data_IF_214205889903
#
_entry.id   IF_214205889903
#
_cell.length_a   1.000
_cell.length_b   1.000
_cell.length_c   1.000
_cell.angle_alpha   90.00
_cell.angle_beta   90.00
_cell.angle_gamma   90.00
#
_symmetry.space_group_name_H-M   'P 1'
#
loop_
_entity.id
_entity.type
_entity.pdbx_description
1 polymer ?
#
# COMPACT_ATOMS: atom_id res chain seq x y z
N UNK A 1 58.58 20.18 16.31
CA UNK A 1 57.95 19.61 14.87
C UNK A 1 56.71 19.29 15.38
N UNK A 2 55.58 20.04 15.51
CA UNK A 2 54.02 19.74 15.39
C UNK A 2 53.22 19.64 14.13
N UNK A 3 53.27 18.65 13.41
CA UNK A 3 52.81 18.76 12.15
C UNK A 3 51.02 18.83 12.46
N UNK A 4 50.46 20.00 12.39
CA UNK A 4 48.98 20.05 12.57
C UNK A 4 48.10 19.60 11.34
N UNK A 5 47.23 18.13 11.50
CA UNK A 5 46.45 17.74 10.73
C UNK A 5 45.11 18.78 10.16
N UNK A 6 44.90 19.46 9.51
CA UNK A 6 43.68 20.34 8.98
C UNK A 6 42.50 19.25 8.58
N UNK A 7 41.69 19.18 9.38
CA UNK A 7 40.60 18.35 9.15
C UNK A 7 39.50 19.35 8.37
N UNK A 8 39.97 19.19 7.09
CA UNK A 8 38.34 19.43 5.75
C UNK A 8 37.27 18.78 6.18
N UNK A 9 36.21 19.54 7.12
CA UNK A 9 34.77 19.57 7.19
C UNK A 9 34.15 19.32 5.99
N UNK A 10 34.00 19.09 4.65
CA UNK A 10 33.07 19.18 3.38
C UNK A 10 31.65 18.95 3.63
N UNK A 11 30.83 20.05 4.06
CA UNK A 11 29.71 20.52 4.17
C UNK A 11 29.50 20.28 2.92
N UNK A 12 28.37 18.59 2.94
CA UNK A 12 27.58 18.62 2.10
C UNK A 12 25.62 19.52 1.78
N UNK A 13 26.22 20.26 1.18
CA UNK A 13 24.91 21.32 0.77
C UNK A 13 23.33 20.18 0.24
N UNK A 14 22.79 19.72 1.09
CA UNK A 14 21.77 19.45 0.00
C UNK A 14 21.03 20.10 -0.33
N UNK A 15 21.08 20.40 -1.42
CA UNK A 15 20.12 21.28 -2.37
C UNK A 15 18.85 20.66 -2.35
N UNK A 16 18.05 20.99 -1.45
CA UNK A 16 16.41 20.92 -1.48
C UNK A 16 16.10 21.56 -2.86
N UNK A 17 15.74 20.92 -3.89
CA UNK A 17 15.10 21.09 -4.99
C UNK A 17 13.88 21.49 -4.68
N UNK A 18 13.46 23.02 -4.95
CA UNK A 18 12.60 23.31 -4.90
C UNK A 18 11.53 23.00 -6.21
N UNK A 19 11.08 21.84 -5.52
CA UNK A 19 9.91 21.08 -6.05
C UNK A 19 9.08 22.50 -6.59
N UNK A 20 8.79 22.80 -7.75
CA UNK A 20 7.30 23.73 -8.01
C UNK A 20 6.13 23.39 -7.56
N UNK A 21 5.47 24.55 -6.98
CA UNK A 21 3.85 23.95 -6.75
C UNK A 21 3.12 23.02 -7.48
N UNK A 22 2.76 22.25 -6.52
CA UNK A 22 1.84 21.28 -7.33
C UNK A 22 0.78 21.74 -8.23
N UNK A 23 0.16 21.92 -9.81
CA UNK A 23 -0.78 22.68 -10.02
C UNK A 23 -2.23 22.66 -9.07
N UNK A 24 -3.40 23.02 -8.90
CA UNK A 24 -4.91 23.03 -8.37
C UNK A 24 -5.14 21.93 -8.76
N UNK A 25 -5.31 20.82 -7.68
CA UNK A 25 -6.37 20.03 -8.06
C UNK A 25 -5.77 18.66 -8.05
N UNK A 26 -4.36 18.62 -8.56
CA UNK A 26 -2.92 17.54 -8.74
C UNK A 26 -2.89 17.36 -7.35
N UNK A 27 -3.29 15.72 -7.19
CA UNK A 27 -2.71 14.95 -5.70
C UNK A 27 -1.13 14.06 -6.21
N UNK A 28 -0.77 14.02 -7.02
CA UNK A 28 0.56 13.40 -7.41
C UNK A 28 0.69 13.46 -8.79
N UNK A 29 2.10 12.98 -9.46
CA UNK A 29 2.63 12.65 -10.27
C UNK A 29 2.82 10.87 -10.52
N UNK A 30 2.00 10.12 -11.48
CA UNK A 30 2.85 8.84 -11.81
C UNK A 30 3.85 8.67 -12.27
N UNK A 31 4.91 7.81 -12.07
CA UNK A 31 5.64 7.27 -12.46
C UNK A 31 6.29 7.46 -13.75
N UNK A 32 5.22 7.41 -14.67
CA UNK A 32 5.08 8.25 -16.19
C UNK A 32 4.84 9.04 -16.33
N UNK A 33 4.98 10.17 -15.39
CA UNK A 33 4.38 11.58 -15.28
C UNK A 33 3.38 12.40 -15.69
N UNK A 34 2.36 11.32 -15.47
CA UNK A 34 1.02 12.03 -15.89
C UNK A 34 0.61 12.63 -14.35
N UNK A 35 -0.34 13.76 -14.60
CA UNK A 35 -1.11 14.78 -14.04
C UNK A 35 -1.95 13.18 -13.00
N UNK A 36 -1.87 13.31 -11.98
CA UNK A 36 -3.15 12.44 -10.89
C UNK A 36 -4.13 13.02 -10.01
N UNK A 37 -4.86 13.17 -10.16
CA UNK A 37 -5.93 14.58 -9.68
C UNK A 37 -7.18 13.26 -8.59
N UNK A 38 -7.84 13.70 -7.88
CA UNK A 38 -8.71 13.32 -6.94
C UNK A 38 -9.77 12.48 -7.98
N UNK A 39 -10.41 11.26 -7.64
CA UNK A 39 -11.05 10.73 -8.75
C UNK A 39 -12.60 11.22 -8.17
N UNK A 40 -12.67 11.42 -9.54
CA UNK A 40 -14.54 11.94 -9.21
C UNK A 40 -15.37 11.04 -8.84
N UNK A 41 -16.17 11.41 -7.72
CA UNK A 41 -17.08 10.45 -7.00
C UNK A 41 -18.24 10.83 -7.15
N UNK A 42 -19.55 9.79 -7.45
CA UNK A 42 -21.07 9.81 -7.82
C UNK A 42 -20.92 10.81 -6.67
N UNK A 43 -22.26 11.90 -7.12
CA UNK A 43 -22.69 12.64 -6.09
C UNK A 43 -23.37 12.66 -5.01
N UNK A 44 -24.09 11.23 -4.37
CA UNK A 44 -24.54 11.02 -3.44
C UNK A 44 -23.62 10.36 -2.86
N UNK A 45 -21.97 9.58 -3.11
CA UNK A 45 -21.22 9.28 -2.30
C UNK A 45 -19.86 10.47 -2.03
N UNK A 46 -20.20 11.16 -2.87
CA UNK A 46 -18.89 12.68 -2.38
C UNK A 46 -19.74 13.41 -0.66
N UNK A 47 -21.42 13.48 -1.21
CA UNK A 47 -22.00 14.76 -0.40
C UNK A 47 -22.23 13.73 0.98
N UNK A 48 -22.35 12.18 1.04
CA UNK A 48 -22.07 11.42 2.21
C UNK A 48 -20.95 11.85 2.69
N UNK A 49 -19.56 11.68 2.13
CA UNK A 49 -18.03 12.11 2.53
C UNK A 49 -17.80 13.43 2.86
N UNK A 50 -18.43 14.10 1.98
CA UNK A 50 -18.18 15.36 2.76
C UNK A 50 -19.22 16.19 3.87
N UNK A 51 -19.92 15.96 4.27
CA UNK A 51 -21.05 15.50 5.14
C UNK A 51 -20.23 14.81 6.59
N UNK A 52 -19.56 13.63 6.29
CA UNK A 52 -18.84 13.36 7.16
C UNK A 52 -17.46 13.46 7.91
N UNK A 53 -17.10 14.25 6.26
CA UNK A 53 -15.49 15.25 6.84
C UNK A 53 -15.93 16.26 7.62
N UNK A 54 -17.28 17.03 7.58
CA UNK A 54 -17.62 18.13 8.14
C UNK A 54 -17.93 17.48 9.85
N UNK A 55 -18.64 16.48 10.15
CA UNK A 55 -18.61 15.65 11.24
C UNK A 55 -17.22 15.56 11.86
N UNK A 56 -16.00 15.24 11.30
CA UNK A 56 -15.00 14.40 12.11
C UNK A 56 -13.99 16.04 12.55
N UNK A 57 -14.20 17.05 11.51
CA UNK A 57 -13.52 18.52 11.35
C UNK A 57 -14.14 19.19 12.96
N UNK A 58 -15.37 18.75 13.49
CA UNK A 58 -16.66 19.31 14.38
C UNK A 58 -15.71 18.87 15.73
N UNK A 59 -15.48 17.61 15.75
CA UNK A 59 -15.29 16.22 16.51
C UNK A 59 -14.01 16.94 17.29
N UNK A 60 -12.69 17.13 16.02
CA UNK A 60 -11.37 17.58 16.56
C UNK A 60 -11.17 19.18 17.11
N UNK A 61 -12.31 19.56 16.44
CA UNK A 61 -12.03 21.66 17.23
C UNK A 61 -12.87 21.25 18.42
N UNK A 62 -13.66 20.01 19.08
CA UNK A 62 -14.33 20.21 20.25
C UNK A 62 -13.20 19.41 21.35
N UNK A 63 -12.38 18.18 20.78
CA UNK A 63 -11.11 17.50 21.05
C UNK A 63 -9.93 17.58 20.47
N UNK A 64 -8.96 18.67 20.67
CA UNK A 64 -7.87 19.05 19.82
C UNK A 64 -6.62 18.45 20.33
N UNK A 65 -6.91 17.70 21.81
CA UNK A 65 -5.69 16.82 22.49
C UNK A 65 -6.06 15.43 21.88
N UNK A 66 -7.04 15.37 21.17
CA UNK A 66 -7.54 13.61 21.11
C UNK A 66 -6.22 13.67 19.71
N UNK A 67 -5.61 12.19 19.63
CA UNK A 67 -4.95 11.85 18.31
C UNK A 67 -6.09 11.32 17.51
N UNK A 68 -6.76 10.69 18.21
CA UNK A 68 -7.70 9.59 17.18
C UNK A 68 -8.95 10.57 16.01
N UNK A 69 -9.06 12.00 17.03
CA UNK A 69 -9.82 12.76 16.08
C UNK A 69 -9.29 13.53 14.77
N UNK A 70 -7.63 13.60 15.11
CA UNK A 70 -7.25 13.89 13.56
C UNK A 70 -6.99 12.66 12.90
N UNK A 71 -6.64 11.47 13.14
CA UNK A 71 -6.40 10.17 12.22
C UNK A 71 -7.41 10.16 11.57
N UNK A 72 -9.38 10.63 11.68
CA UNK A 72 -10.38 10.44 11.60
C UNK A 72 -10.51 11.90 9.94
N UNK A 73 -10.34 12.55 10.66
CA UNK A 73 -10.12 13.92 9.88
C UNK A 73 -9.70 13.02 8.48
N UNK A 74 -8.51 12.72 8.89
CA UNK A 74 -7.13 12.65 7.70
C UNK A 74 -7.43 11.55 6.82
N UNK A 75 -8.42 10.40 7.54
CA UNK A 75 -9.36 9.05 7.16
C UNK A 75 -10.10 9.37 5.96
N UNK A 76 -11.36 10.64 6.30
CA UNK A 76 -12.14 11.16 5.74
C UNK A 76 -11.43 11.76 4.63
N UNK A 77 -10.28 12.48 4.28
CA UNK A 77 -9.94 13.34 3.42
C UNK A 77 -9.49 12.34 2.52
N UNK A 78 -9.18 11.23 2.94
CA UNK A 78 -8.08 10.26 2.26
C UNK A 78 -9.44 9.51 1.67
N UNK A 79 -10.69 9.42 1.60
CA UNK A 79 -11.86 8.77 1.07
C UNK A 79 -12.56 9.83 -0.24
N UNK A 80 -12.13 11.33 0.03
CA UNK A 80 -12.38 12.20 -1.05
C UNK A 80 -11.20 12.49 -1.70
N UNK A 81 -9.99 11.21 -1.99
CA UNK A 81 -9.08 11.73 -2.67
C UNK A 81 -8.07 12.70 -2.39
N UNK A 82 -8.07 13.20 -1.23
CA UNK A 82 -7.48 15.27 -1.00
C UNK A 82 -6.33 14.52 -0.01
N UNK A 83 -5.44 13.35 -0.47
CA UNK A 83 -4.14 12.94 -0.03
C UNK A 83 -3.41 13.97 0.21
N UNK A 84 -3.45 15.10 0.03
CA UNK A 84 -1.77 15.84 -0.02
C UNK A 84 -2.55 16.72 1.41
N UNK A 85 -3.53 16.90 1.71
CA UNK A 85 -3.98 17.95 3.01
C UNK A 85 -4.41 16.41 4.07
N UNK A 86 -4.60 15.41 3.92
CA UNK A 86 -4.64 14.33 4.65
C UNK A 86 -2.96 14.18 5.25
N UNK A 87 -1.76 14.06 4.28
CA UNK A 87 -0.40 14.36 4.70
C UNK A 87 -0.34 15.40 5.37
N UNK A 88 -0.58 16.97 4.92
CA UNK A 88 -0.29 18.24 6.11
C UNK A 88 -0.57 18.13 7.54
N UNK A 89 -2.29 17.50 7.30
CA UNK A 89 -2.87 17.62 9.04
C UNK A 89 -2.03 16.05 9.72
N UNK A 90 -1.63 14.94 9.13
CA UNK A 90 -1.00 14.01 9.73
C UNK A 90 0.21 14.40 10.10
N UNK A 91 0.83 15.50 9.45
CA UNK A 91 2.51 15.99 9.36
C UNK A 91 1.97 17.11 11.17
N UNK A 92 1.30 17.91 10.88
CA UNK A 92 0.86 18.84 12.28
C UNK A 92 0.26 18.19 13.17
N UNK A 93 0.13 16.73 13.56
CA UNK A 93 -0.48 15.97 14.23
C UNK A 93 0.88 15.30 14.63
N UNK A 94 1.63 14.87 14.10
CA UNK A 94 2.67 14.49 14.79
C UNK A 94 4.13 15.87 15.27
N UNK A 95 3.73 16.66 15.15
CA UNK A 95 4.31 17.90 16.26
C UNK A 95 3.76 17.86 17.24
N UNK A 96 2.52 17.20 17.49
CA UNK A 96 2.15 16.86 18.78
C UNK A 96 2.71 15.70 19.78
N UNK A 97 2.37 14.87 18.73
CA UNK A 97 2.58 13.77 19.04
C UNK A 97 3.72 12.49 18.07
N UNK A 98 4.88 12.97 18.36
CA UNK A 98 6.64 12.56 17.86
C UNK A 98 6.57 11.15 17.75
N UNK A 99 6.56 10.75 16.67
CA UNK A 99 6.75 9.23 16.53
C UNK A 99 5.39 8.37 16.59
N UNK A 100 4.86 8.96 17.05
CA UNK A 100 3.18 8.20 17.34
C UNK A 100 2.75 7.00 16.33
N UNK A 101 2.82 6.27 16.43
CA UNK A 101 2.89 4.60 15.26
C UNK A 101 1.47 4.83 14.61
N UNK A 102 -0.24 5.10 15.13
CA UNK A 102 -0.54 5.17 14.67
C UNK A 102 -0.76 6.42 13.09
N UNK A 103 -0.34 7.87 13.45
CA UNK A 103 0.01 8.62 12.69
C UNK A 103 0.80 8.70 11.84
N UNK A 104 2.11 8.14 12.34
CA UNK A 104 3.18 7.87 10.74
C UNK A 104 2.75 6.56 10.11
N UNK A 105 1.63 5.46 10.30
CA UNK A 105 1.38 4.47 9.71
C UNK A 105 0.15 5.56 8.76
N UNK A 106 -0.48 6.09 9.11
CA UNK A 106 -1.92 6.67 8.27
C UNK A 106 -1.12 7.68 7.67
N UNK A 107 -0.12 8.61 8.09
CA UNK A 107 0.47 9.24 6.89
C UNK A 107 1.45 8.54 6.17
N UNK A 108 2.26 7.41 6.18
CA UNK A 108 3.14 6.61 4.92
C UNK A 108 2.11 6.21 4.55
N UNK A 109 0.99 5.77 4.80
CA UNK A 109 -0.03 5.38 3.53
C UNK A 109 -0.48 6.18 2.46
N UNK A 110 -0.40 7.17 2.68
CA UNK A 110 -0.76 8.48 2.20
C UNK A 110 0.27 8.71 0.86
N UNK A 111 1.50 8.72 1.47
CA UNK A 111 2.89 9.11 1.09
C UNK A 111 2.88 7.54 -0.33
N UNK A 112 2.53 6.54 0.31
CA UNK A 112 2.38 5.96 -1.11
C UNK A 112 0.92 5.72 -2.25
N UNK A 113 0.38 6.96 -1.66
CA UNK A 113 -0.79 7.02 -2.57
C UNK A 113 -0.38 8.31 -3.40
N UNK A 114 0.37 9.44 -2.93
CA UNK A 114 0.75 9.95 -3.83
C UNK A 114 2.40 10.01 -4.09
N UNK A 115 2.80 8.64 -4.02
CA UNK A 115 4.03 8.23 -5.38
C UNK A 115 5.28 8.56 -4.33
N UNK A 116 5.46 9.43 -3.09
CA UNK A 116 6.10 9.77 -2.55
C UNK A 116 6.77 8.39 -1.32
N UNK A 117 7.83 7.60 -2.40
CA UNK A 117 7.73 6.12 -1.69
C UNK A 117 9.02 6.17 -0.50
N UNK A 118 9.78 6.81 -0.52
CA UNK A 118 11.32 7.33 0.22
C UNK A 118 10.44 7.39 1.16
N UNK A 119 9.36 8.79 1.56
CA UNK A 119 8.72 9.26 2.45
C UNK A 119 7.94 8.14 3.23
N UNK A 120 7.30 7.55 2.18
CA UNK A 120 6.31 6.16 2.64
C UNK A 120 6.88 5.15 3.72
N UNK A 121 8.71 4.85 3.31
CA UNK A 121 9.09 3.93 3.80
C UNK A 121 10.08 4.25 5.58
N UNK A 122 10.37 5.68 5.29
CA UNK A 122 10.56 6.48 6.49
C UNK A 122 9.78 6.40 7.35
N UNK A 123 8.63 6.78 7.29
CA UNK A 123 7.28 6.70 8.33
C UNK A 123 6.92 5.75 8.72
N UNK A 124 7.04 4.32 7.86
CA UNK A 124 6.20 3.01 7.62
C UNK A 124 7.30 2.30 8.79
N UNK A 125 8.20 2.41 8.60
CA UNK A 125 9.41 1.99 9.01
C UNK A 125 9.90 2.48 10.65
N UNK A 126 9.80 3.76 10.35
CA UNK A 126 9.46 4.49 11.89
C UNK A 126 8.26 3.82 13.12
N UNK A 127 7.27 3.91 12.18
CA UNK A 127 6.05 3.05 12.89
C UNK A 127 6.40 1.47 13.47
N UNK A 128 7.05 0.71 12.34
CA UNK A 128 7.14 -0.33 12.73
C UNK A 128 8.32 -1.00 13.76
N UNK A 129 8.97 0.39 14.02
CA UNK A 129 10.56 0.18 15.32
C UNK A 129 9.62 0.60 16.54
N UNK A 130 8.28 1.45 16.06
CA UNK A 130 7.33 2.06 17.31
C UNK A 130 6.45 1.12 18.22
N UNK A 131 5.75 0.34 17.01
CA UNK A 131 5.35 -0.95 17.21
C UNK A 131 5.77 -2.14 17.61
N UNK A 132 7.14 -2.27 18.72
CA UNK A 132 7.68 -3.33 19.15
C UNK A 132 7.76 -3.24 20.67
N UNK A 133 6.68 -1.60 21.18
CA UNK A 133 6.98 -1.17 22.04
C UNK A 133 5.35 -0.74 22.95
N UNK A 134 4.56 -0.72 21.67
CA UNK A 134 3.18 -0.79 21.84
C UNK A 134 2.30 -2.05 21.64
N UNK A 135 1.19 -2.31 22.24
CA UNK A 135 0.50 -3.55 22.16
C UNK A 135 -0.09 -3.19 20.94
N UNK A 136 -0.90 -4.44 20.26
CA UNK A 136 -1.03 -4.36 18.93
C UNK A 136 -2.89 -4.21 19.08
N UNK A 137 -3.32 -3.03 18.46
CA UNK A 137 -4.51 -2.59 18.96
C UNK A 137 -5.36 -2.94 17.60
N UNK A 138 -6.83 -3.41 17.12
CA UNK A 138 -7.53 -3.55 16.02
C UNK A 138 -8.15 -1.91 16.04
N UNK A 139 -7.69 -1.80 14.47
CA UNK A 139 -8.23 -0.31 14.50
C UNK A 139 -9.40 -0.44 13.90
N UNK A 140 -10.45 0.73 14.31
CA UNK A 140 -11.96 1.15 13.66
C UNK A 140 -11.82 0.87 12.41
N UNK A 141 -13.01 0.35 11.90
CA UNK A 141 -13.01 0.44 9.93
C UNK A 141 -13.20 1.43 9.83
N UNK A 142 -12.51 2.02 8.91
CA UNK A 142 -13.42 3.22 8.18
C UNK A 142 -14.90 3.68 6.83
N UNK A 143 -14.62 2.01 6.44
CA UNK A 143 -15.89 1.70 5.56
C UNK A 143 -16.00 0.33 6.24
N UNK A 144 -16.96 0.05 7.14
CA UNK A 144 -17.47 -1.16 7.54
C UNK A 144 -18.30 -1.58 6.76
N UNK A 145 -18.07 -3.18 6.42
CA UNK A 145 -18.68 -4.55 6.11
C UNK A 145 -19.93 -4.61 7.16
N UNK A 146 -21.07 -4.59 6.95
CA UNK A 146 -21.95 -4.79 7.50
C UNK A 146 -21.85 -6.45 8.37
N UNK A 147 -22.36 -6.23 9.12
CA UNK A 147 -22.38 -7.99 9.79
C UNK A 147 -20.56 -8.08 10.51
N UNK A 148 -19.31 -7.30 10.30
CA UNK A 148 -18.40 -7.69 10.19
C UNK A 148 -17.93 -7.00 10.94
N UNK A 149 -17.04 -7.19 12.38
CA UNK A 149 -16.24 -6.39 13.02
C UNK A 149 -15.11 -5.93 12.42
N UNK A 150 -14.43 -5.02 12.86
CA UNK A 150 -12.86 -4.69 12.26
C UNK A 150 -12.04 -5.73 12.94
N UNK A 151 -11.11 -6.04 12.01
CA UNK A 151 -9.83 -7.02 11.92
C UNK A 151 -8.73 -6.95 11.74
N UNK A 152 -8.58 -5.65 10.89
CA UNK A 152 -6.92 -4.66 10.60
C UNK A 152 -6.51 -4.40 11.91
N UNK A 153 -5.60 -5.34 12.44
CA UNK A 153 -4.43 -4.56 13.81
C UNK A 153 -3.74 -3.03 13.13
N UNK A 154 -3.28 -2.42 14.08
CA UNK A 154 -2.12 -1.28 14.08
C UNK A 154 -0.86 -1.98 13.42
N UNK A 155 -0.34 -3.08 13.82
CA UNK A 155 0.98 -3.87 13.65
C UNK A 155 0.53 -4.59 12.69
N UNK A 156 -0.50 -5.14 11.92
CA UNK A 156 -0.69 -5.74 10.76
C UNK A 156 -0.91 -4.30 9.62
N UNK A 157 -1.38 -2.89 9.79
CA UNK A 157 -1.41 -1.92 9.22
C UNK A 157 0.04 -1.42 8.53
N UNK A 158 0.58 -1.41 9.51
CA UNK A 158 2.21 -0.79 10.17
C UNK A 158 2.89 -1.89 8.28
N UNK A 159 2.79 -2.92 8.78
CA UNK A 159 3.95 -3.96 8.06
C UNK A 159 3.36 -4.17 6.76
N UNK A 160 1.67 -3.88 6.40
CA UNK A 160 1.00 -4.27 5.26
C UNK A 160 1.28 -3.15 4.57
N UNK A 161 1.61 -1.93 4.94
CA UNK A 161 1.90 -0.55 3.99
C UNK A 161 3.65 -0.54 4.00
N UNK A 162 4.32 -1.10 4.67
CA UNK A 162 5.58 -1.30 4.79
C UNK A 162 6.33 -2.01 3.41
N UNK A 163 5.70 -3.08 3.55
CA UNK A 163 5.94 -4.28 2.86
C UNK A 163 5.46 -3.46 1.48
N UNK A 164 4.45 -2.92 1.08
CA UNK A 164 3.93 -2.33 -0.19
C UNK A 164 5.07 -1.43 -0.62
N UNK A 165 5.58 -0.55 0.21
CA UNK A 165 6.10 0.52 0.50
C UNK A 165 7.82 0.06 -0.61
N UNK A 166 8.53 -1.02 0.36
CA UNK A 166 9.26 -1.70 -0.20
C UNK A 166 8.96 -2.57 -1.87
N UNK A 167 8.49 -3.05 -1.64
CA UNK A 167 7.88 -3.80 -2.68
C UNK A 167 7.56 -2.96 -4.19
N UNK A 168 6.97 -1.41 -4.25
CA UNK A 168 7.05 -0.49 -5.20
C UNK A 168 8.50 0.08 -5.62
N UNK A 169 9.07 0.16 -4.60
CA UNK A 169 10.60 0.47 -4.68
C UNK A 169 11.43 -0.31 -5.30
N UNK A 170 10.78 -1.92 -5.51
CA UNK A 170 11.63 -2.84 -5.89
C UNK A 170 12.72 -3.19 -5.26
N UNK A 171 12.50 -3.24 -3.86
CA UNK A 171 13.36 -3.65 -2.35
C UNK A 171 12.95 -4.87 -2.26
N UNK A 172 12.69 -6.01 -2.84
CA UNK A 172 12.28 -7.12 -2.91
C UNK A 172 12.15 -8.00 -1.45
N UNK A 173 13.69 -8.15 -1.13
CA UNK A 173 14.02 -8.76 -0.08
C UNK A 173 12.88 -7.82 1.86
N UNK A 174 13.53 -6.32 1.25
CA UNK A 174 13.04 -6.27 2.55
C UNK A 174 10.98 -6.28 2.83
N UNK A 175 10.62 -5.91 1.63
CA UNK A 175 9.64 -6.29 1.02
C UNK A 175 8.87 -8.00 1.71
N UNK A 176 9.56 -8.58 1.80
CA UNK A 176 9.67 -10.37 1.87
C UNK A 176 9.89 -10.31 3.31
N UNK A 177 10.64 -9.74 3.96
CA UNK A 177 10.46 -9.66 5.55
C UNK A 177 9.81 -8.15 6.19
N UNK A 178 8.95 -7.63 5.41
CA UNK A 178 8.06 -7.02 5.88
C UNK A 178 6.65 -7.64 5.76
N UNK A 179 6.83 -8.74 5.11
CA UNK A 179 5.72 -9.63 4.35
C UNK A 179 5.15 -10.44 5.61
N UNK A 180 6.55 -11.40 5.90
CA UNK A 180 6.61 -12.75 7.02
C UNK A 180 6.24 -11.64 8.25
N UNK A 181 6.51 -10.28 8.45
CA UNK A 181 6.10 -9.91 10.16
C UNK A 181 4.28 -9.43 9.75
N UNK A 182 3.86 -9.01 8.74
CA UNK A 182 2.59 -9.14 8.75
C UNK A 182 1.87 -9.91 8.73
N UNK A 183 2.16 -11.07 8.35
CA UNK A 183 1.77 -12.50 8.28
C UNK A 183 1.83 -12.96 9.59
N UNK A 184 2.80 -12.96 10.94
CA UNK A 184 2.83 -13.17 12.28
C UNK A 184 1.97 -12.23 12.27
N UNK A 185 1.04 -11.34 12.01
CA UNK A 185 -0.06 -10.66 12.96
C UNK A 185 -1.49 -10.37 12.37
N UNK A 186 -1.46 -11.82 11.07
CA UNK A 186 -2.41 -11.52 10.88
C UNK A 186 -3.41 -12.94 11.03
N UNK A 187 -4.44 -12.59 11.73
CA UNK A 187 -5.44 -13.53 12.68
C UNK A 187 -6.49 -14.32 12.54
N UNK A 188 -6.75 -13.93 11.36
CA UNK A 188 -8.41 -13.96 10.60
C UNK A 188 -7.80 -14.59 9.10
N UNK A 189 -8.60 -15.02 8.24
CA UNK A 189 -8.61 -15.16 6.67
C UNK A 189 -8.49 -14.22 6.12
N UNK A 190 -8.96 -13.15 6.06
CA UNK A 190 -8.91 -11.93 5.25
C UNK A 190 -7.73 -11.23 5.19
N UNK A 191 -7.10 -11.34 6.35
CA UNK A 191 -5.44 -10.58 6.66
C UNK A 191 -5.03 -11.73 5.76
N UNK A 192 -4.93 -12.64 6.18
CA UNK A 192 -3.80 -13.49 5.79
C UNK A 192 -3.91 -13.96 4.10
N UNK A 193 -5.34 -14.03 3.79
CA UNK A 193 -5.20 -13.78 2.00
C UNK A 193 -4.87 -12.94 1.24
N UNK A 194 -4.74 -11.42 1.66
CA UNK A 194 -4.27 -10.57 1.68
C UNK A 194 -2.78 -10.35 1.76
N UNK A 195 -2.03 -11.10 2.46
CA UNK A 195 -0.96 -10.88 2.60
C UNK A 195 -0.17 -11.98 2.07
N UNK A 196 -1.19 -13.29 2.00
CA UNK A 196 -0.17 -14.26 0.86
C UNK A 196 -0.02 -13.52 -0.22
N UNK A 197 -0.97 -12.98 -0.65
CA UNK A 197 -1.17 -12.77 -2.50
C UNK A 197 0.35 -11.80 -2.65
N UNK A 198 0.41 -10.77 -1.78
CA UNK A 198 1.63 -9.75 -1.71
C UNK A 198 2.93 -10.43 -1.77
N UNK A 199 2.89 -11.62 -0.72
CA UNK A 199 4.56 -12.12 -0.24
C UNK A 199 4.66 -13.28 -1.76
N UNK A 200 3.35 -13.58 -2.11
CA UNK A 200 4.02 -14.54 -3.05
C UNK A 200 4.79 -13.83 -4.18
N UNK A 201 4.28 -12.32 -4.58
CA UNK A 201 4.41 -11.69 -5.46
C UNK A 201 5.69 -10.76 -5.26
N UNK A 202 6.00 -10.43 -4.45
CA UNK A 202 7.49 -10.62 -3.76
C UNK A 202 8.67 -11.57 -4.04
N UNK A 203 8.42 -12.62 -3.45
CA UNK A 203 9.09 -14.17 -3.63
C UNK A 203 9.57 -13.92 -5.00
N UNK A 204 8.66 -14.45 -6.07
CA UNK A 204 8.87 -14.69 -7.47
C UNK A 204 9.68 -13.29 -7.90
N UNK A 205 9.37 -12.14 -7.52
CA UNK A 205 10.22 -11.26 -7.95
C UNK A 205 11.60 -11.36 -7.73
N UNK A 206 11.92 -11.68 -6.38
CA UNK A 206 13.17 -11.89 -5.76
C UNK A 206 13.34 -13.14 -6.09
N UNK A 207 13.21 -14.10 -7.20
CA UNK A 207 13.32 -15.63 -7.40
C UNK A 207 13.51 -16.51 -6.76
N UNK A 208 12.57 -16.27 -5.96
CA UNK A 208 12.16 -17.56 -4.14
C UNK A 208 11.44 -18.20 -4.86
N UNK A 209 11.45 -18.95 -6.18
CA UNK A 209 10.35 -19.77 -6.48
C UNK A 209 9.02 -20.32 -5.42
N UNK A 210 10.13 -21.68 -4.80
CA UNK A 210 10.10 -22.71 -3.70
C UNK A 210 9.17 -22.02 -2.55
N UNK A 211 9.83 -20.82 -2.01
CA UNK A 211 9.03 -19.75 -1.08
C UNK A 211 7.69 -19.54 -1.08
N UNK A 212 7.39 -19.00 -2.87
CA UNK A 212 6.34 -18.35 -3.60
C UNK A 212 5.26 -20.08 -3.31
N UNK A 213 5.70 -20.78 -3.61
CA UNK A 213 5.05 -22.13 -3.95
C UNK A 213 4.79 -22.23 -2.37
N UNK A 214 5.56 -22.53 -1.50
CA UNK A 214 5.51 -22.82 0.03
C UNK A 214 4.24 -21.91 0.44
N UNK A 215 4.26 -20.76 0.04
CA UNK A 215 3.52 -19.73 0.71
C UNK A 215 1.90 -19.54 0.66
N UNK A 216 1.41 -19.91 -0.72
CA UNK A 216 0.19 -20.40 -0.65
C UNK A 216 -0.42 -21.63 -0.49
N UNK A 217 0.20 -22.86 -0.21
CA UNK A 217 -0.66 -24.03 0.41
C UNK A 217 -0.96 -24.44 2.01
N UNK A 218 -1.24 -22.83 2.69
CA UNK A 218 -2.05 -23.18 3.78
C UNK A 218 -3.31 -22.31 3.27
N UNK A 219 -3.64 -21.87 2.07
CA UNK A 219 -4.82 -21.03 0.87
C UNK A 219 -5.69 -22.18 0.61
N UNK A 220 -7.16 -22.56 1.39
CA UNK A 220 -8.22 -23.65 1.22
C UNK A 220 -9.42 -22.57 0.72
N UNK A 221 -10.05 -23.14 0.30
CA UNK A 221 -11.23 -22.80 -0.89
C UNK A 221 -12.43 -22.43 0.41
N UNK A 222 -12.35 -22.79 1.33
CA UNK A 222 -13.37 -22.70 2.79
C UNK A 222 -13.05 -21.81 3.89
N UNK A 223 -12.02 -20.98 3.72
CA UNK A 223 -11.69 -20.08 4.03
C UNK A 223 -12.81 -18.36 4.43
N UNK A 224 -13.24 -18.34 5.54
CA UNK A 224 -13.60 -17.48 5.63
C UNK A 224 -13.62 -15.79 5.25
N UNK A 225 -13.80 -15.16 3.55
CA UNK A 225 -13.60 -14.82 3.39
C UNK A 225 -14.48 -13.70 2.26
N UNK A 226 -14.78 -12.51 2.87
CA UNK A 226 -15.60 -11.59 2.31
C UNK A 226 -15.03 -10.47 1.48
N UNK A 227 -14.15 -10.04 2.20
CA UNK A 227 -13.37 -8.14 1.93
C UNK A 227 -12.77 -8.63 0.92
N UNK A 228 -11.39 -9.33 0.73
CA UNK A 228 -10.31 -9.98 -0.01
C UNK A 228 -10.29 -10.55 -0.92
N UNK A 229 -11.67 -11.48 -1.41
CA UNK A 229 -12.10 -12.65 -2.25
C UNK A 229 -11.02 -12.53 -3.53
N UNK A 230 -10.70 -11.15 -4.01
CA UNK A 230 -9.96 -11.31 -4.96
C UNK A 230 -8.64 -11.71 -4.66
N UNK A 231 -8.17 -11.76 -3.25
CA UNK A 231 -6.45 -11.92 -3.26
C UNK A 231 -6.90 -13.61 -3.00
N UNK A 232 -8.02 -14.08 -2.13
CA UNK A 232 -8.43 -15.16 -2.04
C UNK A 232 -8.31 -16.13 -3.09
N UNK A 233 -8.97 -15.83 -4.05
CA UNK A 233 -8.92 -16.44 -5.92
C UNK A 233 -7.82 -16.44 -6.47
N UNK A 234 -7.09 -15.44 -6.17
CA UNK A 234 -5.57 -15.24 -6.62
C UNK A 234 -4.44 -16.31 -6.13
N UNK A 235 -4.66 -16.24 -4.90
CA UNK A 235 -3.42 -17.34 -4.15
C UNK A 235 -4.05 -18.64 -4.72
N UNK A 236 -5.54 -19.02 -4.72
CA UNK A 236 -5.72 -20.37 -4.97
C UNK A 236 -5.36 -20.40 -6.62
N UNK A 237 -5.12 -19.69 -7.09
CA UNK A 237 -4.49 -20.28 -8.66
C UNK A 237 -3.47 -20.41 -8.49
N UNK A 238 -2.81 -19.50 -8.37
CA UNK A 238 -1.01 -20.22 -7.60
C UNK A 238 -0.96 -21.15 -6.82
N UNK A 239 -1.46 -21.39 -6.25
CA UNK A 239 -1.67 -22.66 -5.69
C UNK A 239 -2.21 -24.13 -7.04
N UNK A 240 -2.52 -23.72 -7.92
CA UNK A 240 -3.36 -24.34 -8.93
C UNK A 240 -4.71 -24.89 -8.83
N UNK A 241 -4.95 -24.29 -7.33
CA UNK A 241 -6.97 -24.86 -7.05
C UNK A 241 -7.88 -24.67 -7.81
N UNK A 242 -7.65 -23.76 -9.36
CA UNK A 242 -8.37 -22.69 -9.54
C UNK A 242 -7.46 -22.57 -10.71
N UNK A 243 -8.28 -22.70 -11.69
CA UNK A 243 -8.00 -22.19 -13.14
C UNK A 243 -8.15 -20.42 -13.31
N UNK A 244 -7.62 -20.14 -14.29
CA UNK A 244 -7.79 -18.68 -14.99
C UNK A 244 -9.63 -18.01 -15.08
N UNK A 245 -10.05 -18.78 -16.17
CA UNK A 245 -11.23 -19.31 -16.34
C UNK A 245 -12.09 -19.14 -15.22
N UNK A 246 -12.16 -19.18 -14.35
CA UNK A 246 -13.05 -19.78 -12.78
C UNK A 246 -12.65 -18.45 -12.14
N UNK A 247 -11.70 -17.11 -12.20
CA UNK A 247 -11.73 -16.20 -11.59
C UNK A 247 -12.93 -15.42 -12.02
N UNK A 248 -13.59 -14.44 -11.76
CA UNK A 248 -14.24 -12.97 -11.73
C UNK A 248 -13.63 -11.77 -11.12
N UNK A 249 -13.31 -11.40 -12.21
CA UNK A 249 -12.72 -9.63 -11.88
C UNK A 249 -13.74 -9.04 -11.22
N UNK A 250 -13.57 -8.38 -10.04
CA UNK A 250 -14.41 -7.07 -9.44
C UNK A 250 -14.45 -6.25 -9.76
N UNK A 251 -14.84 -5.38 -9.58
CA UNK A 251 -14.58 -3.82 -9.40
C UNK A 251 -14.15 -3.04 -9.16
N UNK A 252 -13.40 -1.57 -8.74
CA UNK A 252 -12.83 -0.71 -8.34
C UNK A 252 -11.41 -1.26 -7.49
N UNK A 253 -10.86 -1.22 -6.24
CA UNK A 253 -9.94 -1.66 -5.91
C UNK A 253 -9.49 -3.02 -5.52
N UNK A 254 -10.86 -3.38 -5.61
CA UNK A 254 -10.33 -5.46 -5.40
C UNK A 254 -10.30 -5.78 -7.01
N UNK A 255 -10.79 -5.26 -7.92
CA UNK A 255 -10.85 -5.49 -9.40
C UNK A 255 -9.42 -4.87 -10.00
N UNK A 256 -8.54 -4.61 -9.46
CA UNK A 256 -7.36 -3.47 -9.55
C UNK A 256 -6.34 -4.85 -9.27
N UNK A 257 -6.44 -5.18 -8.00
CA UNK A 257 -6.14 -6.04 -7.12
C UNK A 257 -6.19 -7.89 -8.22
N UNK A 258 -7.28 -7.86 -8.67
CA UNK A 258 -7.55 -9.13 -9.29
C UNK A 258 -6.53 -9.15 -10.76
N UNK A 259 -6.44 -7.89 -11.30
CA UNK A 259 -6.06 -7.20 -12.69
C UNK A 259 -4.76 -7.56 -12.47
N UNK A 260 -4.28 -6.81 -11.28
CA UNK A 260 -2.88 -7.10 -11.13
C UNK A 260 -2.01 -8.20 -10.99
N UNK A 261 -2.68 -8.86 -10.23
CA UNK A 261 -2.13 -10.46 -9.55
C UNK A 261 -2.45 -11.55 -11.14
N UNK A 262 -3.48 -11.17 -11.84
CA UNK A 262 -3.68 -11.79 -13.37
C UNK A 262 -2.30 -11.69 -14.01
N UNK A 263 -2.37 -10.46 -13.99
CA UNK A 263 -1.11 -10.17 -15.43
C UNK A 263 0.09 -9.87 -14.70
N UNK A 264 0.22 -10.13 -13.26
CA UNK A 264 1.60 -10.59 -12.89
C UNK A 264 1.79 -12.31 -12.76
N UNK A 265 0.95 -13.16 -12.56
CA UNK A 265 0.67 -14.37 -13.04
C UNK A 265 1.07 -15.15 -14.43
N UNK A 266 0.67 -14.07 -15.00
CA UNK A 266 0.72 -14.20 -16.48
C UNK A 266 2.48 -14.68 -16.60
N UNK A 267 2.90 -13.17 -16.51
CA UNK A 267 4.70 -13.07 -16.51
C UNK A 267 5.20 -14.75 -15.94
N UNK A 268 4.65 -14.90 -14.83
CA UNK A 268 6.00 -16.27 -14.29
C UNK A 268 4.94 -17.40 -14.88
N UNK A 269 4.05 -17.68 -15.68
CA UNK A 269 3.98 -18.79 -16.49
C UNK A 269 4.00 -18.83 -18.20
N UNK A 270 4.83 -17.74 -18.22
CA UNK A 270 5.65 -17.50 -19.61
C UNK A 270 4.81 -16.97 -20.89
N UNK A 271 3.37 -16.69 -20.31
CA UNK A 271 2.73 -15.66 -21.72
C UNK A 271 2.74 -13.94 -20.70
N UNK A 272 4.55 -13.54 -21.07
CA UNK A 272 4.90 -12.57 -21.16
C UNK A 272 4.48 -11.16 -21.55
N UNK A 273 3.87 -11.18 -22.88
CA UNK A 273 3.80 -9.93 -23.67
C UNK A 273 2.11 -9.79 -23.33
N UNK A 274 1.34 -10.84 -22.94
CA UNK A 274 -0.39 -10.37 -22.42
C UNK A 274 0.15 -10.19 -20.56
N UNK A 275 0.62 -10.56 -20.15
CA UNK A 275 1.26 -9.37 -18.90
C UNK A 275 2.17 -8.76 -18.82
N UNK A 276 2.22 -8.21 -19.81
CA UNK A 276 3.58 -7.03 -19.80
C UNK A 276 1.85 -5.58 -20.00
N UNK A 277 1.24 -6.17 -21.09
CA UNK A 277 0.58 -5.08 -22.11
C UNK A 277 -0.77 -5.34 -21.13
N UNK A 278 -1.41 -6.37 -20.01
CA UNK A 278 -1.95 -5.93 -19.22
C UNK A 278 -1.72 -5.36 -18.12
N UNK A 279 -0.50 -5.05 -17.56
CA UNK A 279 0.15 -4.37 -16.51
C UNK A 279 0.20 -2.78 -17.05
N UNK A 280 0.50 -2.16 -18.23
CA UNK A 280 0.37 -1.48 -19.10
C UNK A 280 -0.81 -0.61 -18.70
N UNK A 281 -2.14 -1.30 -19.61
CA UNK A 281 -3.12 -0.98 -19.25
C UNK A 281 -3.73 -0.47 -17.79
N UNK A 282 -2.98 -1.52 -17.00
CA UNK A 282 -3.59 -1.40 -15.11
C UNK A 282 -2.82 0.15 -14.84
N UNK A 283 -1.43 0.09 -15.24
CA UNK A 283 -1.04 1.44 -14.75
C UNK A 283 -1.67 2.39 -15.07
N UNK A 284 -2.47 2.78 -16.27
CA UNK A 284 -3.12 3.72 -16.67
C UNK A 284 -4.36 3.87 -16.45
N UNK A 285 -5.22 3.17 -15.49
CA UNK A 285 -6.39 3.03 -14.98
C UNK A 285 -6.96 4.63 -14.26
N UNK A 286 -7.81 4.43 -14.56
CA UNK A 286 -8.72 5.84 -13.22
C UNK A 286 -8.43 6.04 -12.03
N UNK A 287 -9.03 4.87 -11.72
CA UNK A 287 -8.25 4.09 -10.20
C UNK A 287 -7.06 4.21 -9.54
N UNK A 288 -6.37 4.95 -9.96
CA UNK A 288 -4.62 5.31 -9.37
C UNK A 288 -4.13 5.27 -8.61
N UNK A 289 -5.02 5.50 -7.47
CA UNK A 289 -4.80 5.16 -5.72
C UNK A 289 -4.58 3.71 -5.08
N UNK A 290 -5.25 2.95 -6.22
CA UNK A 290 -5.19 1.52 -5.29
C UNK A 290 -3.99 0.78 -5.57
N UNK A 291 -3.79 0.15 -4.69
CA UNK A 291 -2.01 -0.42 -4.57
C UNK A 291 -2.00 -1.79 -5.90
N UNK A 292 -3.04 -2.04 -6.44
CA UNK A 292 -3.14 -3.14 -8.01
C UNK A 292 -2.36 -2.16 -8.99
N UNK A 293 -2.83 -0.30 -9.16
CA UNK A 293 -2.36 0.28 -9.94
C UNK A 293 -1.21 0.95 -9.97
N UNK A 294 -0.75 0.87 -8.69
CA UNK A 294 0.61 1.52 -8.07
C UNK A 294 1.59 0.59 -8.32
N UNK A 295 0.96 -0.76 -7.79
CA UNK A 295 2.17 -1.65 -8.50
C UNK A 295 2.21 -2.09 -9.63
N UNK A 296 1.53 -1.98 -10.30
CA UNK A 296 1.22 -1.86 -11.86
C UNK A 296 2.26 -0.44 -12.44
N UNK A 297 1.85 0.16 -11.79
CA UNK A 297 3.08 1.90 -12.43
C UNK A 297 4.28 1.31 -11.75
N UNK A 298 5.15 0.73 -10.91
CA UNK A 298 6.26 0.39 -10.69
C UNK A 298 6.57 -0.48 -11.30
N UNK A 299 5.98 -1.80 -11.99
CA UNK A 299 6.62 -2.50 -12.80
C UNK A 299 6.66 -2.04 -14.07
N UNK A 300 5.90 -1.26 -14.51
CA UNK A 300 5.99 -0.14 -15.89
C UNK A 300 7.11 0.14 -15.68
N UNK A 301 7.45 1.11 -14.94
CA UNK A 301 8.42 2.15 -14.82
C UNK A 301 9.81 1.11 -14.59
N UNK A 302 10.20 0.46 -13.71
CA UNK A 302 11.43 -0.60 -14.18
C UNK A 302 11.69 -1.42 -15.61
N UNK A 303 10.87 -1.71 -16.30
CA UNK A 303 10.91 -1.54 -17.93
C UNK A 303 11.05 -3.17 -17.75
N UNK A 304 10.21 -3.83 -17.04
CA UNK A 304 9.79 -5.50 -16.67
C UNK A 304 10.44 -6.35 -16.28
N UNK A 305 12.01 -5.95 -15.19
CA UNK A 305 13.06 -6.27 -15.21
C UNK A 305 12.53 -7.98 -15.08
N UNK A 306 12.90 -8.56 -16.00
CA UNK A 306 12.99 -10.83 -16.22
C UNK A 306 12.78 -11.06 -15.13
N UNK A 307 11.32 -11.78 -14.74
CA UNK A 307 11.06 -12.91 -14.03
C UNK A 307 12.07 -14.18 -14.48
N UNK A 308 12.24 -14.62 -13.14
CA UNK A 308 12.17 -16.09 -13.43
C UNK A 308 11.35 -17.19 -13.65
N UNK A 309 11.70 -17.14 -14.54
CA UNK A 309 10.18 -18.61 -15.75
C UNK A 309 10.42 -19.59 -14.62
N UNK A 310 9.26 -20.12 -14.30
CA UNK A 310 9.46 -21.57 -14.37
C UNK A 310 9.83 -22.48 -15.88
N UNK A 311 10.69 -23.49 -15.62
CA UNK A 311 10.80 -24.25 -15.85
C UNK A 311 9.56 -25.13 -16.62
N UNK A 312 9.05 -25.57 -18.10
CA UNK A 312 7.64 -26.07 -18.24
C UNK A 312 7.96 -27.62 -17.66
N UNK A 313 9.31 -28.36 -17.35
CA UNK A 313 9.09 -29.47 -17.05
C UNK A 313 8.89 -29.90 -15.47
#
# INVERSE_FOLDING_TARGET
>A
MAVGRLVVMSALLVTAACRAPMPKGVEAVGLGGRALTSPALPPAIEADRLSKLASARSDLQRAPEDRDRWIWVGRRLGYLGRYREAIALYTEALERWPGDPFLLRHRGHRYLSVRAFDAAVDDLAAAARACRRVLDEVEPDGLPVPGRPPHSSLHFNVYYHLALAHFVQGEMQAAVDAWLRCLACSDDDESRVAVTHWLWCARIRSGDLAGAAATVQGVTVDMDVVENTAYHQLCLLYKGARTRDQLTAGEGSSGAAMRFGLAHHALVVGDRDQGEAALRALAADAGWASFGVIAAEAEVARAFTPLPTRDPR
#
